data_IF_338912873049
#
_entry.id   IF_338912873049
#
_cell.length_a   1.000
_cell.length_b   1.000
_cell.length_c   1.000
_cell.angle_alpha   90.00
_cell.angle_beta   90.00
_cell.angle_gamma   90.00
#
_symmetry.space_group_name_H-M   'P 1'
#
loop_
_entity.id
_entity.type
_entity.pdbx_description
1 polymer ?
#
# COMPACT_ATOMS: atom_id res chain seq x y z
N UNK A 1 -36.24 4.71 -20.44
CA UNK A 1 -35.12 4.82 -21.50
C UNK A 1 -33.52 4.47 -21.30
N UNK A 2 -33.25 3.04 -21.89
CA UNK A 2 -32.48 2.20 -21.51
C UNK A 2 -31.04 2.78 -21.96
N UNK A 3 -30.12 2.79 -20.57
CA UNK A 3 -28.14 2.95 -21.00
C UNK A 3 -28.10 1.85 -20.76
N UNK A 4 -27.44 0.88 -21.45
CA UNK A 4 -27.02 -0.44 -21.38
C UNK A 4 -25.53 -0.08 -21.08
N UNK A 5 -25.96 -0.62 -19.68
CA UNK A 5 -24.01 -0.80 -19.09
C UNK A 5 -22.91 -1.66 -20.20
N UNK A 6 -22.11 -1.02 -20.25
CA UNK A 6 -20.87 -1.57 -21.49
C UNK A 6 -20.22 -2.49 -20.22
N UNK A 7 -19.96 -3.68 -20.74
CA UNK A 7 -18.68 -4.17 -20.32
C UNK A 7 -17.94 -4.49 -19.27
N UNK A 8 -18.04 -4.50 -17.68
CA UNK A 8 -16.38 -4.13 -17.40
C UNK A 8 -15.43 -5.26 -17.83
N UNK A 9 -14.23 -3.95 -18.40
CA UNK A 9 -12.89 -5.21 -19.04
C UNK A 9 -12.40 -5.94 -17.97
N UNK A 10 -12.03 -7.45 -18.73
CA UNK A 10 -11.87 -8.21 -17.44
C UNK A 10 -10.71 -7.80 -17.51
N UNK A 11 -9.78 -8.05 -15.99
CA UNK A 11 -8.64 -8.01 -15.36
C UNK A 11 -7.63 -9.11 -16.54
N UNK A 12 -6.21 -8.02 -16.46
CA UNK A 12 -5.14 -8.68 -17.70
C UNK A 12 -5.08 -10.22 -17.85
N UNK A 13 -5.42 -11.01 -18.35
CA UNK A 13 -5.14 -11.76 -18.32
C UNK A 13 -3.99 -12.22 -18.92
N UNK A 14 -3.56 -13.84 -18.35
CA UNK A 14 -2.42 -14.91 -19.36
C UNK A 14 -2.21 -14.21 -20.61
N UNK A 15 -3.19 -14.38 -21.41
CA UNK A 15 -3.63 -13.99 -22.96
C UNK A 15 -3.56 -12.48 -23.09
N UNK A 16 -3.52 -11.45 -22.30
CA UNK A 16 -3.56 -10.38 -22.30
C UNK A 16 -1.46 -9.82 -22.13
N UNK A 17 -0.87 -10.27 -21.20
CA UNK A 17 0.35 -10.49 -20.78
C UNK A 17 0.99 -10.55 -22.14
N UNK A 18 1.02 -12.03 -22.53
CA UNK A 18 1.34 -12.47 -24.01
C UNK A 18 1.17 -11.64 -25.28
N UNK A 19 -0.15 -11.07 -25.06
CA UNK A 19 -0.32 -10.37 -26.15
C UNK A 19 -0.21 -8.86 -26.27
N UNK A 20 0.93 -8.32 -25.02
CA UNK A 20 1.07 -6.83 -24.88
C UNK A 20 2.44 -7.30 -25.07
N UNK A 21 3.03 -8.39 -25.48
CA UNK A 21 4.32 -8.49 -25.49
C UNK A 21 4.62 -9.28 -27.09
N UNK A 22 3.45 -9.41 -27.04
CA UNK A 22 3.51 -9.38 -29.28
C UNK A 22 3.02 -8.34 -29.88
N UNK A 23 2.55 -6.89 -30.12
CA UNK A 23 2.20 -6.20 -30.75
C UNK A 23 3.15 -4.79 -30.24
N UNK A 24 4.31 -5.04 -30.66
CA UNK A 24 5.14 -3.27 -30.85
C UNK A 24 6.18 -3.38 -31.54
N UNK A 25 6.45 -3.78 -32.79
CA UNK A 25 7.35 -4.05 -33.53
C UNK A 25 6.88 -3.38 -35.04
N UNK A 26 6.98 -2.02 -35.17
CA UNK A 26 7.13 -1.32 -36.25
C UNK A 26 7.66 -0.05 -36.50
N UNK A 27 8.89 -0.04 -37.01
CA UNK A 27 9.64 1.32 -36.55
C UNK A 27 9.59 2.62 -37.35
N UNK A 28 9.31 3.52 -36.94
CA UNK A 28 9.52 4.61 -37.67
C UNK A 28 10.64 5.52 -37.38
N UNK A 29 11.31 5.30 -37.68
CA UNK A 29 12.83 6.01 -37.94
C UNK A 29 12.47 7.36 -37.86
N UNK A 30 13.24 8.07 -36.85
CA UNK A 30 13.57 9.57 -36.58
C UNK A 30 15.13 9.35 -35.75
N UNK A 31 16.01 10.47 -36.62
CA UNK A 31 17.61 10.47 -36.20
C UNK A 31 17.91 11.45 -35.10
N UNK A 32 18.42 10.48 -33.98
CA UNK A 32 19.19 11.12 -33.10
C UNK A 32 19.14 12.21 -32.08
N UNK A 33 18.85 11.19 -30.46
CA UNK A 33 19.40 12.54 -29.88
C UNK A 33 19.56 10.91 -28.60
N UNK A 34 21.07 11.55 -28.81
CA UNK A 34 22.18 10.58 -27.52
C UNK A 34 21.32 10.84 -26.52
N UNK A 35 20.90 9.97 -25.15
CA UNK A 35 20.44 10.00 -24.45
C UNK A 35 21.56 9.26 -23.50
N UNK A 36 21.86 10.72 -22.70
CA UNK A 36 23.28 10.50 -21.72
C UNK A 36 22.40 9.54 -20.50
N UNK A 37 22.96 8.19 -20.93
CA UNK A 37 22.72 7.03 -20.18
C UNK A 37 23.42 7.24 -18.61
N UNK A 38 22.39 7.25 -17.42
CA UNK A 38 22.46 7.90 -16.28
C UNK A 38 23.06 6.24 -15.70
N UNK A 39 23.90 6.33 -15.39
CA UNK A 39 24.76 5.11 -14.87
C UNK A 39 24.47 4.51 -13.41
N UNK A 40 23.23 3.62 -13.28
CA UNK A 40 22.64 3.40 -13.15
C UNK A 40 23.76 2.23 -11.43
N UNK A 41 24.84 1.74 -11.76
CA UNK A 41 25.85 1.43 -11.19
C UNK A 41 26.86 1.85 -10.00
N UNK A 42 26.13 3.63 -9.64
CA UNK A 42 26.18 3.76 -8.37
C UNK A 42 25.27 2.97 -7.53
N UNK A 43 25.03 1.66 -7.39
CA UNK A 43 24.11 0.53 -6.76
C UNK A 43 24.48 0.80 -5.12
N UNK A 44 23.25 0.87 -4.03
CA UNK A 44 23.53 0.64 -2.96
C UNK A 44 24.31 -0.45 -2.62
N UNK A 45 25.59 -0.08 -1.55
CA UNK A 45 26.70 -0.74 -1.16
C UNK A 45 26.23 -2.76 -0.92
N UNK A 46 27.22 -3.49 -1.64
CA UNK A 46 26.70 -4.51 -1.40
C UNK A 46 27.05 -5.14 -0.02
N UNK A 47 26.18 -5.75 0.99
CA UNK A 47 26.23 -5.81 2.45
C UNK A 47 25.46 -5.54 3.44
N UNK A 48 24.49 -4.17 3.01
CA UNK A 48 23.41 -3.41 4.30
C UNK A 48 22.14 -4.72 3.98
N UNK A 49 21.46 -5.02 4.70
CA UNK A 49 20.75 -5.80 5.04
C UNK A 49 19.52 -4.90 4.15
N UNK A 50 18.68 -5.74 3.41
CA UNK A 50 17.83 -5.17 2.33
C UNK A 50 16.68 -4.53 2.97
N UNK A 51 16.87 -2.88 2.89
CA UNK A 51 15.06 -2.51 3.60
C UNK A 51 13.98 -2.63 2.54
N UNK A 52 12.91 -2.84 3.11
CA UNK A 52 11.46 -2.64 2.85
C UNK A 52 10.40 -1.87 3.20
N UNK A 53 9.09 -1.99 2.98
CA UNK A 53 8.37 -1.58 3.73
C UNK A 53 6.64 -2.21 3.32
N UNK A 54 6.25 -2.00 4.29
CA UNK A 54 4.93 -2.69 4.17
C UNK A 54 3.97 -1.07 4.54
N UNK A 55 3.09 -1.00 3.29
CA UNK A 55 2.31 0.40 3.55
C UNK A 55 0.70 -0.17 3.71
N UNK A 56 0.16 -0.01 4.63
CA UNK A 56 -1.34 -0.22 5.34
C UNK A 56 -2.33 1.43 4.58
N UNK A 57 -2.79 0.82 3.57
CA UNK A 57 -3.76 1.77 3.36
C UNK A 57 -5.20 1.57 3.58
N UNK A 58 -5.82 2.08 4.48
CA UNK A 58 -6.97 2.38 5.49
C UNK A 58 -7.92 3.14 4.16
N UNK A 59 -8.29 2.44 3.07
CA UNK A 59 -9.09 2.93 2.33
C UNK A 59 -10.68 3.42 2.34
N UNK A 60 -10.33 4.41 2.81
CA UNK A 60 -11.68 5.33 2.69
C UNK A 60 -11.65 6.37 3.51
N UNK A 61 -10.45 6.36 4.53
CA UNK A 61 -10.03 7.72 5.42
C UNK A 61 -10.30 7.38 6.73
N UNK A 62 -9.72 7.15 7.53
CA UNK A 62 -9.96 6.09 8.70
C UNK A 62 -10.13 8.12 9.66
N UNK A 63 -10.85 8.42 10.61
CA UNK A 63 -11.34 9.65 11.17
C UNK A 63 -10.11 9.93 12.53
N UNK A 64 -9.22 10.93 12.08
CA UNK A 64 -7.86 11.01 13.24
C UNK A 64 -8.94 11.43 14.47
N UNK A 65 -9.68 11.70 14.12
CA UNK A 65 -10.45 12.55 15.67
C UNK A 65 -10.82 11.33 16.71
N UNK A 66 -11.13 10.08 15.67
CA UNK A 66 -11.30 9.10 16.76
C UNK A 66 -10.89 8.01 16.59
N UNK A 67 -9.29 8.20 16.46
CA UNK A 67 -8.25 7.05 16.14
C UNK A 67 -7.08 7.51 17.01
N UNK A 68 -6.45 8.26 16.61
CA UNK A 68 -4.66 9.30 16.90
C UNK A 68 -4.95 10.60 17.20
N UNK A 69 -5.68 10.85 17.14
CA UNK A 69 -5.94 12.87 17.14
C UNK A 69 -6.75 13.32 17.90
N UNK A 70 -7.22 12.64 19.03
CA UNK A 70 -8.70 12.69 19.76
C UNK A 70 -8.71 14.31 20.25
N UNK A 71 -9.49 15.02 20.61
CA UNK A 71 -9.87 16.31 21.31
C UNK A 71 -11.13 15.98 22.14
N UNK A 72 -10.66 15.39 23.40
CA UNK A 72 -11.52 15.34 24.29
C UNK A 72 -12.12 16.35 24.89
N UNK A 73 -11.58 17.78 24.76
CA UNK A 73 -12.03 19.45 25.24
C UNK A 73 -13.03 19.40 24.16
N UNK A 74 -13.05 19.24 22.95
CA UNK A 74 -14.07 19.55 21.90
C UNK A 74 -15.47 19.64 22.25
N UNK A 75 -16.36 20.50 21.57
CA UNK A 75 -17.88 20.00 21.48
C UNK A 75 -18.15 18.76 21.50
N UNK A 76 -19.21 18.22 21.81
CA UNK A 76 -20.10 16.82 21.22
C UNK A 76 -20.13 16.84 19.82
N UNK A 77 -20.28 17.72 19.55
CA UNK A 77 -20.37 17.81 17.99
C UNK A 77 -19.13 17.09 17.45
N UNK A 78 -18.04 17.11 17.85
CA UNK A 78 -16.65 17.68 17.69
C UNK A 78 -15.77 15.99 17.86
N UNK A 79 -16.02 16.36 19.07
CA UNK A 79 -14.89 15.30 20.03
C UNK A 79 -15.32 13.50 19.74
N UNK A 80 -16.47 12.74 19.33
CA UNK A 80 -16.92 11.59 19.50
C UNK A 80 -17.04 11.32 20.55
N UNK A 81 -17.63 9.25 20.47
CA UNK A 81 -18.28 9.06 21.85
C UNK A 81 -16.76 8.48 22.16
N UNK A 82 -15.53 7.97 21.44
CA UNK A 82 -14.54 7.85 22.26
C UNK A 82 -13.51 8.63 22.90
N UNK A 83 -13.05 7.66 23.59
CA UNK A 83 -12.35 8.49 25.21
C UNK A 83 -10.64 7.94 24.56
N UNK A 84 -9.63 9.28 25.13
CA UNK A 84 -8.53 8.76 24.61
C UNK A 84 -7.78 8.10 26.02
N UNK A 85 -7.17 7.10 25.68
CA UNK A 85 -6.18 6.53 27.05
C UNK A 85 -4.92 6.73 26.93
N UNK A 86 -4.62 6.29 27.92
CA UNK A 86 -2.90 6.66 28.16
C UNK A 86 -2.48 5.91 27.16
N UNK A 87 -0.66 5.69 27.02
CA UNK A 87 -0.47 4.73 26.39
C UNK A 87 1.34 4.43 26.80
N UNK A 88 2.05 4.04 26.44
CA UNK A 88 3.60 3.47 26.66
C UNK A 88 3.99 4.87 27.57
N UNK A 89 4.03 5.82 26.51
CA UNK A 89 4.75 6.99 26.37
C UNK A 89 3.82 8.06 26.83
N UNK A 90 4.55 8.67 28.05
CA UNK A 90 3.82 9.94 28.96
C UNK A 90 3.78 10.40 27.91
N UNK A 91 2.33 10.95 28.13
CA UNK A 91 1.87 12.19 27.27
C UNK A 91 1.07 11.96 25.91
N UNK A 92 1.36 11.03 25.14
CA UNK A 92 1.26 10.12 24.21
C UNK A 92 -0.47 9.58 24.53
N UNK A 93 -1.39 10.13 23.78
CA UNK A 93 -2.82 9.39 24.09
C UNK A 93 -3.21 8.60 22.66
N UNK A 94 -4.09 7.98 22.88
CA UNK A 94 -4.87 7.21 21.66
C UNK A 94 -6.48 6.65 21.96
N UNK A 95 -6.95 6.15 20.71
CA UNK A 95 -8.35 5.46 21.27
C UNK A 95 -8.27 4.22 22.12
N UNK A 96 -9.42 4.34 22.96
CA UNK A 96 -9.63 3.29 23.87
C UNK A 96 -9.74 2.04 23.25
N UNK A 97 -9.88 1.69 22.37
CA UNK A 97 -10.08 0.56 20.84
C UNK A 97 -8.54 0.09 20.31
N UNK A 98 -8.07 0.88 20.66
CA UNK A 98 -6.37 0.64 20.69
C UNK A 98 -4.97 0.30 21.66
N UNK A 99 -6.06 -0.63 22.61
CA UNK A 99 -5.15 -1.19 23.94
C UNK A 99 -3.88 -2.33 23.72
N UNK A 100 -4.02 -2.72 22.53
CA UNK A 100 -2.43 -3.24 21.94
C UNK A 100 -1.42 -2.46 21.40
N UNK A 101 -1.66 -1.71 20.58
CA UNK A 101 -1.13 -0.48 20.04
C UNK A 101 -0.52 0.48 21.11
N UNK A 102 -1.67 1.00 22.14
CA UNK A 102 -1.14 1.81 23.39
C UNK A 102 -0.09 1.32 24.08
N UNK A 103 0.75 -0.11 23.96
CA UNK A 103 1.02 -0.60 24.78
C UNK A 103 2.23 -0.58 23.81
N UNK A 104 3.01 -0.54 22.78
CA UNK A 104 3.50 -0.22 21.62
C UNK A 104 4.19 1.22 20.87
N UNK A 105 3.73 2.06 21.70
CA UNK A 105 3.57 3.37 21.34
C UNK A 105 5.20 4.09 21.14
N UNK A 106 5.96 3.17 21.60
CA UNK A 106 7.67 3.36 21.96
C UNK A 106 8.34 2.72 20.83
N UNK A 107 7.39 2.01 20.06
CA UNK A 107 7.81 1.59 18.64
C UNK A 107 7.44 2.29 17.65
N UNK A 108 6.68 2.84 18.10
CA UNK A 108 5.59 3.61 16.65
C UNK A 108 6.10 5.60 16.82
N UNK A 109 5.62 6.39 15.68
CA UNK A 109 5.39 7.32 15.52
C UNK A 109 4.60 7.86 15.08
N UNK A 110 3.47 9.03 15.44
CA UNK A 110 2.45 9.55 15.01
C UNK A 110 2.67 10.86 14.43
N UNK A 111 2.24 10.62 13.15
CA UNK A 111 1.99 11.66 12.52
C UNK A 111 1.13 12.73 12.21
N UNK A 112 0.63 13.69 13.17
CA UNK A 112 -0.96 14.38 13.08
C UNK A 112 -1.11 15.76 12.52
N UNK A 113 -0.35 15.83 11.27
CA UNK A 113 -0.50 16.85 10.64
C UNK A 113 -0.15 16.78 9.33
N UNK A 114 -1.06 15.71 9.28
CA UNK A 114 -1.03 14.81 7.50
C UNK A 114 -1.89 16.17 6.53
N UNK A 115 -1.72 16.56 5.60
CA UNK A 115 -3.31 17.31 4.61
C UNK A 115 -2.43 17.53 3.53
N UNK A 116 -3.77 17.10 2.09
CA UNK A 116 -3.70 17.68 1.22
C UNK A 116 -3.89 19.06 0.81
N UNK A 117 -2.69 19.63 -0.60
CA UNK A 117 -2.75 20.70 -0.88
C UNK A 117 -4.16 21.37 -1.61
N UNK A 118 -4.84 21.96 -1.43
CA UNK A 118 -6.00 22.15 -2.29
C UNK A 118 -7.73 21.29 -1.64
N UNK A 119 -8.24 21.56 -2.46
CA UNK A 119 -10.01 20.69 -1.72
C UNK A 119 -9.63 19.16 -2.57
N UNK A 120 -9.13 18.02 -2.38
CA UNK A 120 -9.03 17.10 -2.69
C UNK A 120 -9.96 16.37 -1.89
N UNK A 121 -11.16 16.09 -2.08
CA UNK A 121 -11.77 15.18 -1.21
C UNK A 121 -12.58 13.96 -1.99
N UNK A 122 -12.21 13.72 -3.25
CA UNK A 122 -12.17 12.04 -3.71
C UNK A 122 -11.20 11.27 -3.73
N UNK A 123 -11.92 10.23 -3.25
CA UNK A 123 -10.98 9.09 -2.84
C UNK A 123 -9.41 8.71 -3.94
N UNK A 124 -10.21 8.85 -5.03
CA UNK A 124 -9.39 8.27 -6.76
C UNK A 124 -7.89 9.34 -6.17
N UNK A 125 -8.08 10.43 -6.56
CA UNK A 125 -7.08 11.68 -6.50
C UNK A 125 -6.36 11.70 -5.04
N UNK A 126 -6.59 11.57 -4.12
CA UNK A 126 -6.10 11.42 -2.80
C UNK A 126 -5.15 10.37 -2.45
N UNK A 127 -6.30 9.24 -3.06
CA UNK A 127 -5.21 7.69 -3.03
C UNK A 127 -4.16 7.85 -4.40
N UNK A 128 -4.29 8.32 -5.23
CA UNK A 128 -3.48 8.42 -6.27
C UNK A 128 -2.25 9.33 -5.86
N UNK A 129 -2.11 10.54 -5.60
CA UNK A 129 -0.85 11.58 -4.69
C UNK A 129 -0.57 10.72 -3.07
N UNK A 130 -0.96 10.22 -2.66
CA UNK A 130 -0.55 9.29 -1.37
C UNK A 130 0.35 7.94 -1.81
N UNK A 131 -0.19 7.57 -3.04
CA UNK A 131 0.56 6.55 -3.25
C UNK A 131 1.47 6.55 -4.18
N UNK A 132 1.56 7.57 -4.88
CA UNK A 132 2.79 8.06 -6.19
C UNK A 132 3.77 8.68 -5.11
N UNK A 133 3.58 9.35 -4.26
CA UNK A 133 4.28 10.24 -3.23
C UNK A 133 4.22 11.69 -4.15
N UNK A 134 3.44 12.02 -4.48
CA UNK A 134 3.34 13.40 -5.50
C UNK A 134 2.28 14.31 -5.01
N UNK A 135 2.48 15.83 -5.15
CA UNK A 135 1.51 16.70 -4.69
C UNK A 135 0.83 16.86 -5.87
N UNK A 136 0.83 16.55 -6.97
CA UNK A 136 0.13 16.85 -8.16
C UNK A 136 0.64 16.00 -9.10
N UNK A 137 -0.19 14.05 -8.65
CA UNK A 137 0.60 13.32 -9.88
C UNK A 137 -0.11 13.31 -10.95
N UNK A 138 0.99 12.94 -11.61
CA UNK A 138 0.14 12.96 -13.30
C UNK A 138 -0.34 11.49 -13.55
N UNK A 139 -1.82 11.61 -14.24
CA UNK A 139 -2.92 10.55 -14.30
C UNK A 139 -2.01 9.07 -14.63
N UNK A 140 -0.48 9.22 -14.87
CA UNK A 140 0.34 8.32 -15.31
C UNK A 140 1.50 8.04 -14.09
N UNK A 141 1.28 8.28 -12.96
CA UNK A 141 2.33 8.52 -11.78
C UNK A 141 2.55 6.90 -11.73
N UNK A 142 3.75 6.39 -11.36
CA UNK A 142 4.24 4.75 -10.95
C UNK A 142 4.08 5.69 -9.51
N UNK A 143 3.31 4.33 -9.09
CA UNK A 143 3.20 4.17 -7.14
C UNK A 143 4.70 3.73 -6.63
N UNK A 144 5.13 4.43 -5.02
CA UNK A 144 6.17 4.33 -4.38
C UNK A 144 6.47 2.75 -4.43
N UNK A 145 6.00 1.69 -4.76
CA UNK A 145 5.91 0.25 -5.01
C UNK A 145 6.94 0.39 -6.19
N UNK A 146 6.28 0.49 -6.83
CA UNK A 146 6.70 0.85 -8.68
C UNK A 146 7.87 1.72 -8.70
N UNK A 147 8.04 2.30 -8.30
CA UNK A 147 9.06 3.44 -7.60
C UNK A 147 10.88 2.11 -7.47
N UNK A 148 10.27 1.73 -6.43
CA UNK A 148 11.18 0.81 -5.89
C UNK A 148 11.80 -0.11 -6.50
N UNK A 149 10.81 -0.71 -7.19
CA UNK A 149 10.69 -1.60 -8.06
C UNK A 149 11.61 -1.46 -9.16
N UNK A 150 11.77 -0.33 -9.87
CA UNK A 150 12.47 0.09 -10.78
C UNK A 150 13.87 0.47 -10.39
N UNK A 151 14.04 1.01 -8.96
CA UNK A 151 15.24 1.66 -8.59
C UNK A 151 16.06 0.79 -8.30
N UNK A 152 15.61 -0.44 -7.31
CA UNK A 152 16.28 -1.66 -7.08
C UNK A 152 15.65 -3.22 -7.69
N UNK A 153 16.20 -3.41 -8.85
CA UNK A 153 15.90 -4.19 -9.69
C UNK A 153 16.68 -5.60 -8.55
N UNK A 154 15.61 -6.64 -8.36
CA UNK A 154 15.81 -7.58 -7.76
C UNK A 154 16.12 -8.80 -8.19
N UNK A 155 17.11 -9.81 -7.98
CA UNK A 155 17.68 -11.19 -8.15
C UNK A 155 17.01 -12.00 -8.14
N UNK A 156 16.35 -11.71 -7.19
CA UNK A 156 15.44 -12.69 -6.55
C UNK A 156 13.94 -13.03 -7.22
N UNK A 157 13.75 -14.63 -7.22
CA UNK A 157 12.76 -15.04 -7.45
C UNK A 157 11.21 -14.64 -7.23
N UNK A 158 11.00 -13.63 -6.60
CA UNK A 158 9.84 -13.06 -6.19
C UNK A 158 9.68 -12.35 -6.93
N UNK A 159 8.34 -11.61 -6.46
CA UNK A 159 7.39 -9.95 -7.23
C UNK A 159 8.26 -9.18 -6.18
N UNK A 160 8.98 -7.81 -6.71
CA UNK A 160 9.43 -7.17 -6.19
C UNK A 160 8.28 -5.74 -5.12
N UNK A 161 7.38 -6.07 -6.06
CA UNK A 161 6.07 -4.93 -5.34
C UNK A 161 4.77 -6.42 -5.23
N UNK A 162 3.76 -6.16 -4.12
CA UNK A 162 2.61 -7.04 -3.94
C UNK A 162 1.84 -6.09 -3.20
N UNK A 163 0.65 -6.48 -3.66
CA UNK A 163 -0.61 -5.56 -3.25
C UNK A 163 -1.79 -6.65 -2.97
N UNK A 164 -1.54 -6.81 -1.55
CA UNK A 164 -2.79 -7.58 -1.05
C UNK A 164 -4.36 -7.02 -0.82
N UNK A 165 -5.00 -7.28 -1.56
CA UNK A 165 -6.36 -6.70 -1.79
C UNK A 165 -6.65 -5.51 -2.70
N UNK A 166 -6.40 -5.50 -3.86
CA UNK A 166 -6.49 -4.32 -4.23
C UNK A 166 -7.93 -3.78 -4.54
N UNK A 167 -9.15 -4.86 -4.66
CA UNK A 167 -10.36 -4.19 -4.63
C UNK A 167 -11.33 -5.44 -3.89
N UNK A 168 -12.01 -4.79 -3.07
CA UNK A 168 -13.35 -5.84 -2.52
C UNK A 168 -14.96 -5.60 -2.90
N UNK A 169 -14.99 -4.77 -3.96
CA UNK A 169 -16.10 -5.22 -4.35
C UNK A 169 -16.90 -4.08 -5.38
N UNK A 170 -16.27 -2.88 -4.86
CA UNK A 170 -16.64 -1.60 -5.75
C UNK A 170 -15.50 -0.81 -6.75
N UNK A 171 -16.91 -0.77 -7.69
CA UNK A 171 -15.58 -0.40 -8.95
C UNK A 171 -14.88 0.99 -8.99
N UNK A 172 -15.68 1.60 -7.68
CA UNK A 172 -14.98 3.15 -7.52
C UNK A 172 -14.03 2.91 -6.74
N UNK A 173 -13.79 2.13 -6.03
CA UNK A 173 -12.26 1.80 -5.13
C UNK A 173 -11.01 0.82 -6.16
N UNK A 174 -11.69 0.36 -7.04
CA UNK A 174 -10.94 -0.28 -8.04
C UNK A 174 -10.44 0.18 -9.54
N UNK A 175 -10.80 1.64 -9.08
CA UNK A 175 -10.17 2.60 -10.62
C UNK A 175 -9.07 2.08 -11.34
N UNK A 176 -9.17 1.68 -12.56
CA UNK A 176 -8.35 1.64 -13.60
C UNK A 176 -6.66 1.76 -13.15
N UNK A 177 -6.75 3.10 -12.68
CA UNK A 177 -4.62 3.94 -12.34
C UNK A 177 -5.00 3.16 -11.13
N UNK A 178 -5.54 2.45 -10.17
CA UNK A 178 -4.91 1.90 -9.08
C UNK A 178 -3.92 0.99 -9.25
N UNK A 179 -2.52 1.29 -8.82
CA UNK A 179 -1.25 -0.27 -9.00
C UNK A 179 -0.65 0.13 -10.19
N UNK A 180 -1.49 0.43 -11.48
CA UNK A 180 0.13 0.47 -12.43
C UNK A 180 1.48 0.89 -12.33
N UNK A 181 2.44 0.41 -12.62
CA UNK A 181 3.93 0.93 -13.05
C UNK A 181 3.90 2.55 -13.64
N UNK A 182 2.46 2.98 -13.88
CA UNK A 182 2.76 3.97 -14.48
C UNK A 182 3.63 4.54 -16.03
N UNK A 183 4.31 5.18 -16.02
CA UNK A 183 4.87 5.13 -17.39
C UNK A 183 6.39 4.45 -17.08
N UNK A 184 6.56 3.63 -16.16
CA UNK A 184 7.78 3.02 -15.56
C UNK A 184 7.05 1.52 -16.28
N UNK A 185 6.02 1.79 -16.84
CA UNK A 185 5.27 0.33 -17.27
C UNK A 185 4.94 -0.96 -16.65
N UNK A 186 4.64 -2.33 -17.51
CA UNK A 186 3.95 -2.80 -17.03
C UNK A 186 4.43 -4.06 -15.70
N UNK A 187 5.75 -4.16 -15.85
CA UNK A 187 7.07 -4.79 -15.46
C UNK A 187 7.01 -4.15 -14.18
N UNK A 188 7.13 -2.94 -13.76
CA UNK A 188 6.87 -2.63 -12.51
C UNK A 188 5.33 -2.51 -11.57
N UNK A 189 4.44 -3.06 -12.45
CA UNK A 189 3.20 -2.93 -11.75
C UNK A 189 3.42 -4.30 -10.19
N UNK A 190 2.80 -3.87 -9.35
CA UNK A 190 2.63 -5.29 -8.44
C UNK A 190 2.15 -6.40 -8.61
N UNK A 191 2.29 -7.62 -8.00
CA UNK A 191 1.72 -8.40 -8.08
C UNK A 191 0.35 -8.53 -7.30
N UNK A 192 -0.62 -8.72 -7.62
CA UNK A 192 -2.28 -8.56 -6.99
C UNK A 192 -2.38 -9.49 -6.47
N UNK A 193 -3.08 -9.97 -5.16
CA UNK A 193 -2.78 -11.32 -4.20
C UNK A 193 -4.37 -10.69 -3.76
N UNK A 194 -5.29 -11.91 -3.68
CA UNK A 194 -6.33 -11.48 -2.85
C UNK A 194 -7.50 -11.03 -3.45
N UNK A 195 -8.96 -11.40 -3.02
CA UNK A 195 -10.56 -10.49 -3.29
C UNK A 195 -10.96 -10.53 -1.73
N UNK A 196 -12.24 -10.13 -2.20
CA UNK A 196 -13.03 -10.31 -1.23
C UNK A 196 -13.62 -11.73 -0.85
N UNK A 197 -13.52 -12.57 -1.64
CA UNK A 197 -14.21 -13.84 -1.93
C UNK A 197 -12.86 -15.06 -1.87
N UNK A 198 -11.60 -14.61 -1.54
CA UNK A 198 -10.26 -15.32 -1.61
C UNK A 198 -9.44 -14.37 -0.82
N UNK A 199 -8.97 -14.60 0.47
CA UNK A 199 -8.32 -14.13 1.12
C UNK A 199 -7.79 -14.74 2.39
N UNK A 200 -6.69 -14.57 2.72
CA UNK A 200 -6.01 -15.83 3.85
C UNK A 200 -6.54 -15.68 5.13
N UNK A 201 -7.33 -15.50 5.17
CA UNK A 201 -8.32 -15.43 6.66
C UNK A 201 -9.26 -16.69 5.93
N UNK A 202 -9.51 -16.96 5.00
CA UNK A 202 -10.43 -17.95 4.11
C UNK A 202 -10.03 -19.37 4.32
N UNK A 203 -10.12 -20.66 4.93
CA UNK A 203 -9.73 -21.78 4.62
C UNK A 203 -9.57 -22.16 3.11
N UNK A 204 -9.94 -21.58 2.18
CA UNK A 204 -9.96 -21.73 1.08
C UNK A 204 -9.17 -21.12 0.24
N UNK A 205 -8.30 -20.01 0.70
CA UNK A 205 -7.32 -19.37 0.24
C UNK A 205 -5.99 -20.00 -0.43
N UNK A 206 -5.92 -19.32 -1.55
CA UNK A 206 -5.15 -19.92 -2.76
C UNK A 206 -4.15 -18.35 -3.25
N UNK A 207 -3.20 -19.16 -3.61
CA UNK A 207 -2.08 -18.09 -3.95
C UNK A 207 -2.22 -17.74 -5.23
N UNK A 208 -1.81 -16.51 -6.19
CA UNK A 208 -2.40 -16.48 -7.41
C UNK A 208 -2.14 -17.03 -8.74
N UNK A 209 -2.90 -17.75 -9.00
CA UNK A 209 -3.38 -18.30 -10.20
C UNK A 209 -1.52 -18.10 -11.35
N UNK A 210 -1.03 -16.96 -11.55
CA UNK A 210 -0.36 -16.34 -11.56
C UNK A 210 1.26 -17.20 -11.65
N UNK A 211 1.61 -17.59 -10.15
CA UNK A 211 2.13 -18.21 -9.34
C UNK A 211 2.43 -19.96 -9.70
N UNK A 212 1.48 -20.13 -10.38
CA UNK A 212 1.14 -21.58 -10.72
C UNK A 212 1.42 -21.93 -12.07
N UNK A 213 2.25 -22.79 -11.63
CA UNK A 213 3.02 -23.48 -13.35
C UNK A 213 1.88 -24.63 -13.68
N UNK A 214 1.32 -24.07 -15.14
CA UNK A 214 0.36 -25.09 -16.08
C UNK A 214 0.99 -25.96 -16.56
N UNK A 215 2.37 -26.46 -16.49
CA UNK A 215 3.04 -27.07 -17.50
C UNK A 215 4.18 -27.90 -15.95
N UNK A 216 4.71 -28.97 -16.36
CA UNK A 216 6.10 -29.43 -15.66
C UNK A 216 7.34 -28.35 -15.48
N UNK A 217 7.95 -28.35 -14.32
CA UNK A 217 9.32 -27.88 -14.47
C UNK A 217 10.36 -28.18 -15.80
N UNK A 218 10.42 -29.40 -16.09
CA UNK A 218 11.32 -29.98 -17.37
C UNK A 218 10.62 -29.08 -18.52
N UNK A 219 8.84 -29.07 -19.14
CA UNK A 219 9.11 -28.19 -19.68
C UNK A 219 9.13 -26.85 -19.74
N UNK A 220 8.92 -26.44 -19.04
CA UNK A 220 9.33 -24.73 -18.73
C UNK A 220 10.60 -24.79 -18.78
N UNK A 221 11.50 -25.58 -18.58
CA UNK A 221 13.45 -25.20 -18.58
C UNK A 221 13.93 -25.44 -20.27
N UNK A 222 12.80 -26.48 -21.35
CA UNK A 222 13.23 -26.93 -22.50
C UNK A 222 12.31 -25.35 -23.32
N UNK A 223 11.56 -25.08 -22.55
CA UNK A 223 11.01 -23.82 -23.15
C UNK A 223 11.73 -22.94 -23.12
N UNK A 224 12.39 -22.44 -22.01
CA UNK A 224 13.43 -21.66 -21.69
C UNK A 224 14.39 -21.38 -22.47
N UNK A 225 15.33 -22.71 -23.05
CA UNK A 225 16.11 -23.21 -23.80
C UNK A 225 15.82 -23.11 -25.05
N UNK A 226 14.79 -22.78 -25.57
CA UNK A 226 14.69 -23.08 -26.83
C UNK A 226 14.15 -21.00 -26.98
N UNK A 227 13.46 -20.51 -25.67
CA UNK A 227 13.57 -18.92 -26.22
C UNK A 227 15.22 -17.78 -25.78
N UNK A 228 16.19 -18.68 -25.35
CA UNK A 228 17.33 -18.50 -25.14
C UNK A 228 18.14 -18.72 -26.85
N UNK A 229 17.67 -19.66 -27.28
CA UNK A 229 18.08 -19.92 -28.80
C UNK A 229 17.80 -19.10 -29.65
N UNK A 230 16.21 -18.65 -29.54
CA UNK A 230 15.94 -17.42 -30.56
C UNK A 230 16.17 -16.22 -30.08
N UNK A 231 16.92 -15.82 -29.47
CA UNK A 231 17.03 -14.26 -28.93
C UNK A 231 17.39 -13.94 -30.31
N UNK A 232 18.01 -12.24 -30.79
CA UNK A 232 17.90 -12.13 -32.00
C UNK A 232 19.17 -11.25 -30.91
N UNK A 233 20.29 -11.27 -32.25
CA UNK A 233 21.44 -10.70 -31.88
C UNK A 233 21.17 -9.10 -32.16
N UNK A 234 20.60 -8.52 -31.76
CA UNK A 234 20.25 -7.28 -31.73
C UNK A 234 21.61 -6.00 -31.99
N UNK A 235 21.44 -5.99 -33.67
CA UNK A 235 22.26 -4.75 -33.79
C UNK A 235 22.49 -3.48 -33.76
N UNK A 236 21.39 -3.45 -32.47
CA UNK A 236 21.30 -1.21 -32.25
C UNK A 236 20.92 -1.64 -30.54
N UNK A 237 20.75 0.22 -30.35
CA UNK A 237 20.99 0.22 -28.82
C UNK A 237 19.53 -0.10 -27.94
N UNK A 238 18.48 0.39 -29.23
CA UNK A 238 16.84 0.27 -29.11
C UNK A 238 16.49 -0.77 -29.18
N UNK A 239 16.99 -1.47 -30.04
CA UNK A 239 16.74 -3.30 -29.71
C UNK A 239 17.34 -3.93 -28.89
N UNK A 240 18.64 -3.96 -28.27
CA UNK A 240 19.10 -4.53 -27.36
C UNK A 240 18.82 -4.22 -26.00
N UNK A 241 18.22 -2.77 -25.69
CA UNK A 241 17.05 -2.22 -24.50
C UNK A 241 15.73 -2.97 -24.43
N UNK A 242 15.15 -2.86 -25.44
CA UNK A 242 13.88 -4.00 -25.85
C UNK A 242 13.99 -5.51 -25.20
N UNK A 243 14.70 -6.06 -25.88
CA UNK A 243 15.50 -7.15 -25.54
C UNK A 243 15.49 -7.43 -24.43
N UNK A 244 16.67 -6.63 -23.78
CA UNK A 244 17.04 -7.10 -22.38
C UNK A 244 15.74 -6.92 -21.49
N UNK A 245 15.46 -6.05 -21.65
CA UNK A 245 13.97 -5.67 -20.85
C UNK A 245 13.03 -6.91 -20.36
N UNK A 246 12.66 -7.43 -22.31
CA UNK A 246 11.90 -9.07 -22.36
C UNK A 246 12.72 -9.83 -21.69
N UNK A 247 13.89 -10.41 -22.05
CA UNK A 247 14.34 -10.97 -21.08
C UNK A 247 14.45 -11.33 -19.95
N UNK A 248 14.72 -9.80 -19.01
CA UNK A 248 14.29 -9.68 -17.81
C UNK A 248 12.93 -10.14 -17.42
N UNK A 249 12.23 -9.47 -17.92
CA UNK A 249 10.44 -10.15 -17.79
C UNK A 249 10.22 -11.59 -17.78
N UNK A 250 10.47 -12.11 -18.82
CA UNK A 250 10.61 -13.84 -18.87
C UNK A 250 11.48 -14.22 -17.98
N UNK A 251 12.50 -14.10 -17.84
CA UNK A 251 13.28 -14.79 -16.64
C UNK A 251 12.34 -14.85 -15.25
N UNK A 252 12.12 -13.61 -14.80
CA UNK A 252 11.39 -13.51 -13.64
C UNK A 252 10.04 -14.29 -13.85
N UNK A 253 8.98 -14.05 -14.94
CA UNK A 253 8.13 -15.44 -14.65
C UNK A 253 8.21 -16.04 -14.52
N UNK A 254 9.48 -16.62 -15.52
CA UNK A 254 9.91 -18.44 -15.46
C UNK A 254 10.08 -18.31 -13.48
N UNK A 255 10.84 -17.74 -13.35
CA UNK A 255 11.45 -17.73 -11.39
C UNK A 255 10.31 -18.17 -10.69
N UNK A 256 9.23 -17.04 -10.70
CA UNK A 256 7.95 -16.71 -10.32
C UNK A 256 7.52 -18.16 -10.53
N UNK A 257 6.94 -18.59 -11.31
CA UNK A 257 6.18 -19.75 -11.87
C UNK A 257 7.08 -21.25 -11.43
N UNK A 258 8.12 -21.42 -11.78
CA UNK A 258 9.25 -22.56 -11.59
C UNK A 258 9.75 -23.11 -9.84
N UNK A 259 9.49 -22.29 -9.46
CA UNK A 259 10.23 -22.22 -7.96
C UNK A 259 9.18 -22.59 -6.63
N UNK A 260 9.49 -22.89 -5.92
CA UNK A 260 8.23 -23.60 -4.79
C UNK A 260 8.69 -21.86 -3.89
N UNK A 261 10.14 -21.52 -3.72
CA UNK A 261 10.37 -20.34 -3.13
C UNK A 261 9.42 -19.39 -3.62
N UNK A 262 8.89 -19.00 -4.53
CA UNK A 262 8.00 -18.03 -4.80
C UNK A 262 6.33 -17.96 -4.13
N UNK A 263 6.23 -19.92 -3.97
CA UNK A 263 4.82 -19.94 -3.14
C UNK A 263 4.88 -20.24 -1.55
N UNK A 264 5.99 -20.26 -1.11
CA UNK A 264 5.98 -20.54 0.20
C UNK A 264 5.40 -19.46 1.12
N UNK A 265 5.38 -18.42 0.53
CA UNK A 265 5.02 -17.06 1.77
C UNK A 265 3.55 -17.53 1.63
N UNK A 266 2.99 -17.92 0.37
CA UNK A 266 1.84 -17.71 0.66
C UNK A 266 0.96 -18.60 1.28
N UNK A 267 1.85 -19.93 1.91
CA UNK A 267 1.49 -20.92 2.41
C UNK A 267 1.17 -20.98 4.17
N UNK A 268 0.08 -19.73 4.35
CA UNK A 268 0.13 -19.35 6.06
C UNK A 268 -0.37 -20.62 7.05
N UNK A 269 -0.96 -21.85 6.67
CA UNK A 269 -1.11 -23.13 7.36
C UNK A 269 0.21 -23.29 7.56
N UNK A 270 1.58 -22.88 7.58
CA UNK A 270 2.68 -23.66 8.15
C UNK A 270 2.95 -22.55 8.73
N UNK A 271 2.59 -21.11 9.22
CA UNK A 271 2.08 -20.72 10.75
C UNK A 271 1.95 -21.09 11.44
N UNK A 272 2.09 -21.47 12.89
CA UNK A 272 1.53 -21.76 13.72
C UNK A 272 0.08 -21.45 14.13
N UNK A 273 -1.05 -21.75 14.68
CA UNK A 273 -1.96 -21.14 14.98
C UNK A 273 -2.10 -20.32 15.79
N UNK A 274 -1.38 -20.38 16.91
CA UNK A 274 -1.11 -19.01 17.81
C UNK A 274 -0.55 -17.90 17.12
N UNK A 275 0.41 -18.02 16.11
CA UNK A 275 0.56 -16.95 15.66
C UNK A 275 -0.76 -15.99 14.59
N UNK A 276 -1.25 -17.29 13.72
CA UNK A 276 -2.54 -16.44 13.10
C UNK A 276 -3.62 -16.25 13.91
N UNK A 277 -3.96 -16.50 14.99
CA UNK A 277 -4.72 -15.85 16.15
C UNK A 277 -4.22 -14.34 16.48
N UNK A 278 -2.86 -14.57 16.99
CA UNK A 278 -2.51 -13.40 17.52
C UNK A 278 -2.76 -12.07 16.64
N UNK A 279 -2.69 -12.67 14.99
CA UNK A 279 -2.68 -11.85 13.61
C UNK A 279 -4.30 -11.10 13.71
N UNK A 280 -5.26 -11.96 14.64
CA UNK A 280 -6.80 -12.08 14.31
C UNK A 280 -7.39 -12.58 12.90
N UNK A 281 -8.09 -13.69 13.18
CA UNK A 281 -8.85 -14.32 12.34
C UNK A 281 -9.60 -13.50 11.11
N UNK A 282 -9.28 -12.35 10.90
CA UNK A 282 -10.31 -11.69 10.07
C UNK A 282 -9.55 -11.22 8.84
N UNK A 283 -9.68 -10.51 7.43
CA UNK A 283 -8.77 -10.12 6.26
C UNK A 283 -7.77 -9.63 6.60
N UNK A 284 -7.59 -8.37 7.05
CA UNK A 284 -6.77 -7.59 7.76
C UNK A 284 -5.74 -7.83 8.61
N UNK A 285 -6.18 -8.87 9.13
CA UNK A 285 -5.09 -9.58 10.18
C UNK A 285 -3.72 -10.35 9.66
N UNK A 286 -4.69 -11.43 8.99
CA UNK A 286 -4.10 -12.62 8.25
C UNK A 286 -3.45 -12.30 6.90
N UNK A 287 -3.66 -10.73 5.83
CA UNK A 287 -3.22 -9.99 5.20
C UNK A 287 -1.80 -9.46 6.01
N UNK A 288 -1.89 -8.73 7.42
CA UNK A 288 -0.63 -8.59 7.68
C UNK A 288 0.42 -9.79 7.95
N UNK A 289 0.01 -10.57 8.30
CA UNK A 289 0.85 -11.99 8.66
C UNK A 289 1.63 -12.48 7.14
N UNK A 290 0.53 -12.46 6.12
CA UNK A 290 1.11 -12.56 4.71
C UNK A 290 2.02 -11.52 4.34
N UNK A 291 1.86 -10.12 4.30
CA UNK A 291 2.46 -9.36 4.37
C UNK A 291 3.52 -9.09 4.89
N UNK A 292 4.19 -9.84 6.16
CA UNK A 292 5.30 -9.97 6.77
C UNK A 292 6.13 -11.31 6.06
N UNK A 293 5.67 -12.16 5.69
CA UNK A 293 6.19 -13.96 5.48
C UNK A 293 6.62 -12.83 3.99
N UNK A 294 5.61 -12.05 2.96
CA UNK A 294 6.78 -11.40 1.55
C UNK A 294 8.01 -10.78 1.96
N UNK A 295 7.68 -10.03 2.69
CA UNK A 295 8.85 -9.24 3.33
C UNK A 295 10.37 -10.38 3.87
N UNK A 296 10.15 -11.22 4.45
CA UNK A 296 10.64 -11.98 4.78
C UNK A 296 11.59 -12.91 3.61
N UNK A 297 10.38 -12.96 2.62
CA UNK A 297 10.99 -13.74 1.62
C UNK A 297 11.42 -12.75 0.65
N UNK A 298 11.90 -11.26 0.79
CA UNK A 298 12.51 -10.66 0.08
C UNK A 298 11.94 -9.49 -0.62
N UNK A 299 10.04 -9.48 -0.76
CA UNK A 299 9.66 -8.57 -1.13
C UNK A 299 10.17 -7.24 -0.33
N UNK A 300 10.32 -5.96 -1.12
CA UNK A 300 10.78 -4.41 -1.37
C UNK A 300 9.51 -3.44 -0.91
N UNK A 301 8.59 -4.22 -1.42
CA UNK A 301 6.91 -3.39 -0.80
C UNK A 301 6.06 -3.92 -1.11
N UNK A 302 5.36 -3.49 0.07
CA UNK A 302 3.99 -4.78 0.18
C UNK A 302 2.42 -3.72 0.49
N UNK A 303 1.73 -2.88 -0.45
CA UNK A 303 0.53 -2.48 -0.04
C UNK A 303 -0.47 -3.58 0.37
N UNK A 304 -0.89 -2.90 1.50
CA UNK A 304 -2.12 -4.01 2.39
C UNK A 304 -2.96 -3.03 2.15
N UNK A 305 -4.07 -3.24 1.83
CA UNK A 305 -5.92 -2.43 1.66
C UNK A 305 -6.09 -3.09 3.28
N UNK A 306 -6.94 -1.83 4.33
CA UNK A 306 -7.31 -2.09 5.30
C UNK A 306 -8.13 -2.51 5.86
N UNK A 307 -8.51 -3.33 5.02
CA UNK A 307 -10.01 -3.79 4.45
C UNK A 307 -10.13 -4.87 5.95
N UNK A 308 -11.11 -4.79 7.20
CA UNK A 308 -11.65 -5.85 8.43
C UNK A 308 -12.20 -6.83 8.03
N UNK A 309 -12.54 -6.87 6.77
CA UNK A 309 -14.03 -7.74 6.62
C UNK A 309 -15.36 -7.69 6.75
N UNK A 310 -15.97 -8.08 6.27
CA UNK A 310 -17.79 -7.91 7.03
C UNK A 310 -17.59 -7.77 8.48
N UNK A 311 -18.49 -7.31 9.48
CA UNK A 311 -18.82 -7.33 10.71
C UNK A 311 -19.57 -8.94 10.92
N UNK A 312 -19.67 -9.23 11.91
CA UNK A 312 -20.71 -10.27 12.37
C UNK A 312 -21.99 -9.41 12.64
N UNK A 313 -22.18 -8.57 12.96
CA UNK A 313 -22.66 -7.42 13.85
C UNK A 313 -23.91 -6.62 12.64
N UNK A 314 -23.80 -7.36 11.04
CA UNK A 314 -23.74 -6.81 10.09
C UNK A 314 -23.56 -4.80 9.99
N UNK A 315 -24.93 -4.47 9.49
CA UNK A 315 -24.54 -2.96 8.58
C UNK A 315 -24.46 -2.88 7.12
N UNK A 316 -25.10 -1.90 6.71
CA UNK A 316 -25.04 -2.23 5.02
C UNK A 316 -23.85 -1.37 4.49
N UNK A 317 -23.74 -1.19 3.55
CA UNK A 317 -23.24 -0.36 2.42
C UNK A 317 -22.19 -2.09 1.16
N UNK A 318 -21.59 -1.23 0.59
CA UNK A 318 -20.83 -1.77 0.04
C UNK A 318 -19.56 -2.36 0.35
N UNK A 319 -18.92 -3.62 0.16
CA UNK A 319 -18.04 -4.29 0.99
C UNK A 319 -16.49 -3.64 0.36
N UNK A 320 -16.53 -2.50 0.37
CA UNK A 320 -15.49 -2.06 -0.80
C UNK A 320 -14.56 -1.28 0.51
N UNK A 321 -14.59 -0.57 1.19
CA UNK A 321 -13.90 0.05 2.12
C UNK A 321 -14.63 0.25 3.74
N UNK A 322 -14.09 -0.26 4.31
CA UNK A 322 -14.48 -0.53 5.97
C UNK A 322 -13.80 0.70 6.68
N UNK A 323 -13.58 2.55 5.87
CA UNK A 323 -12.90 3.57 6.60
C UNK A 323 -13.70 4.53 6.08
N UNK A 324 -14.73 4.48 5.13
CA UNK A 324 -15.40 5.28 4.75
C UNK A 324 -16.65 5.42 5.48
N UNK A 325 -16.83 6.17 6.33
CA UNK A 325 -17.24 5.97 7.42
C UNK A 325 -18.18 7.37 7.44
N UNK A 326 -19.12 7.59 6.38
CA UNK A 326 -20.22 8.84 6.19
C UNK A 326 -21.24 8.55 7.45
N UNK A 327 -21.63 7.41 7.47
CA UNK A 327 -23.01 7.14 8.67
C UNK A 327 -24.29 7.22 7.81
N UNK A 328 -25.31 6.90 7.87
CA UNK A 328 -26.50 6.76 7.07
C UNK A 328 -27.05 7.84 5.92
N UNK A 329 -25.81 8.66 5.97
CA UNK A 329 -26.20 9.07 4.03
C UNK A 329 -25.88 8.80 3.13
N UNK A 330 -25.24 8.12 3.18
CA UNK A 330 -24.33 6.90 2.34
C UNK A 330 -24.89 5.58 2.81
N UNK A 331 -26.37 5.13 3.82
CA UNK A 331 -26.67 3.60 3.55
C UNK A 331 -25.60 3.22 4.84
N UNK A 332 -24.19 3.65 4.92
CA UNK A 332 -23.04 2.95 5.75
C UNK A 332 -23.51 2.41 7.33
N UNK A 333 -24.46 2.50 8.15
CA UNK A 333 -25.08 2.47 9.13
C UNK A 333 -24.21 3.54 9.98
N UNK A 334 -24.35 3.18 11.02
CA UNK A 334 -23.46 4.26 12.45
C UNK A 334 -22.10 4.07 12.43
N UNK A 335 -21.13 5.46 11.76
CA UNK A 335 -19.61 5.23 11.63
C UNK A 335 -19.03 4.86 12.91
N UNK A 336 -19.71 5.47 14.29
CA UNK A 336 -19.20 5.05 15.27
C UNK A 336 -19.64 3.34 16.09
N UNK A 337 -20.48 2.86 15.64
CA UNK A 337 -21.58 1.22 15.98
C UNK A 337 -20.00 0.03 15.44
N UNK A 338 -20.66 -1.04 15.71
CA UNK A 338 -19.80 -2.33 15.19
C UNK A 338 -19.69 -3.00 13.80
N UNK A 339 -20.80 -2.51 13.10
CA UNK A 339 -21.20 -2.33 12.14
C UNK A 339 -19.65 -2.51 11.15
N UNK A 340 -19.83 -3.12 10.14
CA UNK A 340 -18.76 -3.26 8.67
C UNK A 340 -17.99 -1.72 8.51
N UNK A 341 -19.04 -0.59 8.72
CA UNK A 341 -18.16 0.35 8.67
C UNK A 341 -18.45 1.78 9.36
N UNK A 342 -17.81 0.56 10.72
CA UNK A 342 -18.49 1.28 12.31
C UNK A 342 -17.11 1.01 12.92
N UNK A 343 -16.32 2.46 13.67
CA UNK A 343 -15.32 2.31 14.11
C UNK A 343 -15.28 1.10 14.86
N UNK A 344 -16.36 0.95 15.71
CA UNK A 344 -17.23 -0.27 17.24
C UNK A 344 -16.01 -1.89 16.04
N UNK A 345 -15.99 -1.88 15.20
CA UNK A 345 -15.38 -3.03 14.48
C UNK A 345 -14.27 -2.80 13.87
N UNK A 346 -13.76 -1.82 13.23
CA UNK A 346 -12.56 -1.91 12.38
C UNK A 346 -11.59 -1.32 13.26
N UNK A 347 -11.92 -0.59 14.55
CA UNK A 347 -10.25 -0.77 15.33
C UNK A 347 -9.67 -1.53 16.28
N UNK A 348 -10.49 -2.39 16.97
CA UNK A 348 -10.42 -3.06 17.47
C UNK A 348 -9.21 -4.22 16.00
N UNK A 349 -9.93 -4.45 15.02
CA UNK A 349 -9.07 -5.53 14.37
C UNK A 349 -8.07 -4.25 13.41
N UNK A 350 -7.98 -3.31 13.55
CA UNK A 350 -6.86 -2.71 13.07
C UNK A 350 -5.61 -3.18 14.34
N UNK A 351 -6.14 -2.44 16.03
CA UNK A 351 -5.56 -2.82 16.99
C UNK A 351 -4.67 -4.44 16.87
N UNK A 352 -5.48 -5.26 16.29
CA UNK A 352 -4.79 -6.49 16.71
C UNK A 352 -3.96 -6.78 15.81
N UNK A 353 -4.02 -6.48 14.73
CA UNK A 353 -2.94 -7.02 13.42
C UNK A 353 -1.84 -5.99 13.42
N UNK A 354 -1.87 -4.74 13.53
CA UNK A 354 -1.40 -4.24 13.39
C UNK A 354 -0.46 -4.57 14.68
N UNK A 355 -0.86 -4.08 15.63
CA UNK A 355 0.17 -4.67 16.98
C UNK A 355 0.73 -6.25 16.78
N UNK A 356 0.21 -7.03 16.30
CA UNK A 356 0.39 -8.08 15.67
C UNK A 356 1.88 -8.15 14.67
N UNK A 357 1.76 -7.44 14.04
CA UNK A 357 3.07 -7.00 13.50
C UNK A 357 4.13 -6.65 13.59
N UNK A 358 3.91 -5.53 14.48
CA UNK A 358 4.90 -4.61 15.02
C UNK A 358 5.73 -5.60 15.94
N UNK A 359 5.12 -6.36 16.37
CA UNK A 359 5.55 -7.31 17.79
C UNK A 359 6.72 -7.70 17.00
N UNK A 360 5.91 -8.80 16.22
CA UNK A 360 6.34 -10.02 15.35
C UNK A 360 7.53 -9.59 14.09
N UNK A 361 7.50 -8.14 13.76
CA UNK A 361 9.23 -7.85 13.26
C UNK A 361 9.79 -7.46 14.40
N UNK A 362 9.62 -6.71 15.37
CA UNK A 362 10.47 -6.53 16.17
C UNK A 362 11.15 -8.01 16.88
N UNK A 363 10.24 -8.83 17.56
CA UNK A 363 10.64 -10.22 17.83
C UNK A 363 11.84 -10.91 16.87
N UNK A 364 11.77 -11.07 15.44
CA UNK A 364 12.28 -11.27 14.59
C UNK A 364 13.17 -10.40 14.38
N UNK A 365 13.58 -9.32 14.44
CA UNK A 365 14.96 -8.43 14.34
C UNK A 365 14.34 -7.48 12.81
N UNK A 366 13.61 -7.93 12.65
CA UNK A 366 13.11 -6.90 10.92
C UNK A 366 12.37 -6.04 11.59
N UNK A 367 12.25 -5.80 12.46
CA UNK A 367 11.77 -3.81 12.26
C UNK A 367 12.06 -3.23 12.45
N UNK A 368 14.15 -3.00 12.22
CA UNK A 368 14.70 -2.14 11.93
C UNK A 368 15.34 -1.81 10.02
N UNK A 369 14.62 -3.14 9.87
CA UNK A 369 14.71 -3.02 8.12
C UNK A 369 13.00 -2.74 7.18
N UNK A 370 12.78 -2.85 8.35
CA UNK A 370 10.81 -2.78 7.72
C UNK A 370 10.40 -1.55 8.36
N UNK A 371 10.23 -1.07 7.15
CA UNK A 371 9.14 0.40 7.58
C UNK A 371 7.75 -0.02 7.95
N UNK A 372 7.20 0.33 8.61
CA UNK A 372 4.97 -0.01 8.60
C UNK A 372 4.97 1.31 8.59
N UNK A 373 3.70 1.82 8.14
CA UNK A 373 3.09 2.73 7.94
C UNK A 373 1.65 2.27 7.72
N UNK A 374 0.84 3.52 8.64
CA UNK A 374 -0.45 2.98 8.26
C UNK A 374 -1.59 4.24 8.28
N UNK A 375 -2.23 4.26 6.90
CA UNK A 375 -2.59 5.93 6.73
C UNK A 375 -4.10 5.53 6.20
N UNK A 376 -4.89 6.91 6.05
CA UNK A 376 -5.93 6.47 4.86
C UNK A 376 -5.25 7.69 3.82
N UNK A 377 -6.10 7.70 2.83
CA UNK A 377 -6.39 9.25 1.89
C UNK A 377 -6.38 10.21 1.79
N UNK A 378 -7.21 10.76 3.09
CA UNK A 378 -7.80 11.61 4.40
C UNK A 378 -7.91 11.49 5.16
N UNK A 379 -8.73 12.51 6.27
CA UNK A 379 -9.22 12.76 7.23
C UNK A 379 -10.51 12.44 6.98
N UNK A 380 -11.30 12.98 8.22
CA UNK A 380 -12.60 12.94 8.32
C UNK A 380 -13.38 14.69 9.09
N UNK A 381 -14.40 15.42 8.73
CA UNK A 381 -14.91 16.46 9.08
C UNK A 381 -15.13 16.11 10.59
N UNK A 382 -14.05 17.53 11.01
CA UNK A 382 -14.51 17.71 12.68
C UNK A 382 -15.67 17.52 12.57
N UNK A 383 -16.96 17.95 12.20
CA UNK A 383 -18.12 17.71 12.37
C UNK A 383 -18.84 16.90 12.56
N UNK A 384 -19.27 16.52 13.54
CA UNK A 384 -20.16 14.80 13.50
C UNK A 384 -21.82 14.93 12.35
N UNK A 385 -22.10 14.52 11.49
CA UNK A 385 -22.87 14.87 10.70
C UNK A 385 -23.79 13.83 11.26
N UNK A 386 -25.21 14.50 11.53
CA UNK A 386 -26.17 13.90 12.67
C UNK A 386 -27.44 13.76 11.78
N UNK A 387 -26.96 13.36 10.43
CA UNK A 387 -27.59 12.72 9.54
C UNK A 387 -29.00 11.65 9.56
N UNK A 388 -29.86 12.31 10.80
CA UNK A 388 -30.68 10.96 10.93
C UNK A 388 -30.00 10.35 12.47
N UNK A 389 -30.39 11.26 13.76
CA UNK A 389 -30.00 10.42 14.93
C UNK A 389 -29.55 9.05 15.27
N UNK A 390 -29.90 8.03 14.60
CA UNK A 390 -29.87 6.82 14.12
C UNK A 390 -27.82 6.50 14.08
N UNK A 391 -27.83 6.85 12.99
CA UNK A 391 -26.43 6.42 12.28
C UNK A 391 -25.81 7.53 11.78
N UNK A 392 -24.96 8.40 12.88
CA UNK A 392 -23.99 9.40 12.74
C UNK A 392 -22.74 9.36 11.83
N UNK A 393 -22.13 9.90 11.23
CA UNK A 393 -20.66 9.68 10.53
C UNK A 393 -19.87 10.92 10.12
N UNK A 394 -19.07 10.78 9.57
CA UNK A 394 -18.03 11.87 9.08
C UNK A 394 -17.67 12.10 7.48
N UNK A 395 -18.14 13.36 6.97
CA UNK A 395 -17.69 12.92 5.43
C UNK A 395 -15.85 13.66 5.39
N UNK A 396 -15.64 13.09 3.94
CA UNK A 396 -14.39 13.84 3.73
C UNK A 396 -13.41 14.83 4.30
N UNK A 397 -12.28 15.01 4.81
CA UNK A 397 -11.62 16.17 5.25
C UNK A 397 -10.34 15.86 4.46
N UNK A 398 -9.20 16.55 3.81
CA UNK A 398 -8.47 16.84 3.15
C UNK A 398 -7.42 17.44 3.91
N UNK A 399 -7.58 18.47 4.86
CA UNK A 399 -6.82 18.94 5.60
C UNK A 399 -6.35 18.75 6.60
N UNK A 400 -6.65 17.70 7.04
CA UNK A 400 -5.92 16.87 8.42
C UNK A 400 -6.15 15.78 8.74
N UNK A 401 -5.01 14.91 8.52
CA UNK A 401 -5.37 13.87 8.88
C UNK A 401 -4.05 12.97 9.59
N UNK A 402 -4.30 11.87 10.52
CA UNK A 402 -3.05 10.96 10.85
C UNK A 402 -2.74 9.88 10.18
N UNK A 403 -1.30 9.79 9.97
CA UNK A 403 -0.46 8.48 10.02
C UNK A 403 -0.08 8.05 11.23
N UNK A 404 0.47 6.60 11.17
CA UNK A 404 1.20 6.07 11.93
C UNK A 404 2.55 5.54 11.38
N UNK A 405 3.58 5.58 11.74
CA UNK A 405 5.07 5.16 11.04
C UNK A 405 5.55 4.38 11.93
N UNK A 406 6.70 3.44 11.82
CA UNK A 406 7.40 2.08 12.79
C UNK A 406 7.97 1.53 11.62
N UNK A 407 9.35 1.28 12.82
CA UNK A 407 10.40 0.75 12.12
C UNK A 407 11.34 1.52 10.63
N UNK A 408 11.94 0.71 10.24
CA UNK A 408 12.73 1.39 9.34
C UNK A 408 13.92 2.71 9.53
N UNK A 409 14.08 2.62 10.97
CA UNK A 409 15.34 3.95 11.03
C UNK A 409 13.87 4.87 11.81
N UNK A 410 12.62 4.39 11.90
CA UNK A 410 12.01 5.25 12.58
C UNK A 410 12.11 5.46 13.97
N UNK A 411 12.07 6.53 14.89
CA UNK A 411 12.31 6.36 16.35
C UNK A 411 11.01 6.52 16.67
N UNK A 412 10.39 5.52 17.03
CA UNK A 412 9.17 5.12 18.15
C UNK A 412 8.77 6.36 19.46
N UNK A 413 8.07 6.22 20.02
CA UNK A 413 7.60 7.24 21.34
C UNK A 413 7.79 8.51 21.07
N UNK A 414 7.09 9.13 19.56
CA UNK A 414 7.11 10.43 18.81
C UNK A 414 5.80 10.83 18.40
N UNK A 415 5.33 11.93 18.77
CA UNK A 415 4.69 12.85 17.83
C UNK A 415 5.24 13.97 16.84
N UNK A 416 5.08 13.78 15.63
CA UNK A 416 5.15 14.83 14.67
C UNK A 416 4.41 16.00 14.40
N UNK A 417 4.01 17.06 14.52
CA UNK A 417 3.39 18.02 14.01
C UNK A 417 2.11 17.93 15.05
N UNK A 418 1.40 18.92 14.62
CA UNK A 418 -0.43 19.20 15.51
C UNK A 418 -0.94 19.50 14.41
N UNK A 419 -2.52 19.18 15.41
CA UNK A 419 -3.72 20.17 14.35
C UNK A 419 -3.83 21.08 15.39
N UNK A 420 -4.94 21.68 15.01
CA UNK A 420 -5.91 22.51 15.79
C UNK A 420 -6.48 22.16 16.65
N UNK A 421 -7.25 23.10 17.82
CA UNK A 421 -8.32 22.20 19.16
C UNK A 421 -9.35 21.62 18.50
N UNK A 422 -9.63 21.81 16.97
CA UNK A 422 -10.78 21.32 16.58
C UNK A 422 -10.62 19.94 15.90
N UNK A 423 -9.06 19.91 15.46
CA UNK A 423 -8.80 18.76 14.53
C UNK A 423 -9.19 19.10 12.95
N UNK A 424 -9.60 20.34 12.77
CA UNK A 424 -9.90 20.99 11.74
C UNK A 424 -8.74 20.99 10.97
N UNK A 425 -7.72 21.62 10.92
CA UNK A 425 -6.99 22.17 10.15
C UNK A 425 -5.27 21.71 10.83
N UNK A 426 -4.43 22.05 9.77
CA UNK A 426 -2.80 21.32 10.71
C UNK A 426 -2.68 22.53 10.95
N UNK A 427 -1.95 22.82 12.57
CA UNK A 427 -1.74 23.90 13.25
C UNK A 427 0.20 24.16 13.17
N UNK A 428 1.08 23.00 13.40
CA UNK A 428 2.23 22.63 12.73
C UNK A 428 2.60 21.86 12.35
N UNK A 429 3.68 22.01 11.76
CA UNK A 429 4.71 20.49 10.85
C UNK A 429 3.76 20.28 10.10
N UNK A 430 3.31 20.76 8.81
CA UNK A 430 2.43 20.23 7.80
C UNK A 430 3.29 19.43 6.80
N UNK A 431 2.73 18.26 6.82
CA UNK A 431 3.12 17.21 6.26
C UNK A 431 2.37 16.85 4.64
N UNK A 432 2.66 16.18 3.95
CA UNK A 432 1.90 16.14 2.49
C UNK A 432 2.23 14.71 1.60
N UNK A 433 1.20 14.75 1.60
CA UNK A 433 1.67 12.68 0.51
C UNK A 433 3.62 12.75 -0.36
N UNK A 434 3.49 14.07 -0.79
CA UNK A 434 5.28 13.66 -1.04
C UNK A 434 6.31 13.54 0.10
N UNK A 435 5.77 14.20 0.99
CA UNK A 435 6.75 14.34 2.31
C UNK A 435 6.80 12.72 2.77
N UNK A 436 5.49 12.63 3.26
CA UNK A 436 5.67 10.69 3.44
C UNK A 436 6.24 9.90 2.09
N UNK A 437 6.29 10.42 1.65
CA UNK A 437 6.70 9.44 0.24
C UNK A 437 8.15 9.44 0.02
N UNK A 438 8.45 11.10 0.24
CA UNK A 438 10.23 11.14 0.65
C UNK A 438 10.84 10.47 1.58
N UNK A 439 9.74 10.65 3.05
CA UNK A 439 10.35 9.80 4.11
C UNK A 439 10.12 7.99 3.90
N UNK A 440 9.51 7.54 3.29
CA UNK A 440 9.39 6.20 2.42
C UNK A 440 11.14 6.04 2.08
N UNK A 441 11.34 6.70 0.84
CA UNK A 441 12.07 6.51 0.23
C UNK A 441 13.48 6.51 0.73
N UNK A 442 13.47 7.54 1.70
CA UNK A 442 14.72 7.85 2.46
C UNK A 442 14.61 6.63 3.67
N UNK A 443 13.47 6.18 4.17
CA UNK A 443 13.78 4.97 5.12
C UNK A 443 14.60 3.62 3.82
N UNK A 444 13.88 3.39 2.98
CA UNK A 444 14.19 2.88 2.13
C UNK A 444 16.13 2.74 1.69
N UNK A 445 16.32 3.89 1.93
CA UNK A 445 18.06 4.14 1.09
C UNK A 445 17.97 4.70 -0.23
N UNK A 446 16.61 4.54 -0.74
CA UNK A 446 17.14 5.34 -1.85
C UNK A 446 16.93 6.69 -2.49
N UNK A 447 18.13 6.83 -2.93
CA UNK A 447 18.30 8.93 -3.13
C UNK A 447 16.82 9.41 -3.90
N UNK A 448 16.95 10.43 -3.18
CA UNK A 448 15.60 11.15 -3.24
C UNK A 448 16.08 12.41 -5.21
N UNK A 449 17.12 12.39 -5.39
CA UNK A 449 17.51 12.94 -6.76
C UNK A 449 17.60 12.04 -7.51
N UNK A 450 17.61 10.68 -7.20
CA UNK A 450 17.45 9.21 -8.55
C UNK A 450 16.70 9.91 -9.85
N UNK A 451 16.77 9.95 -10.68
CA UNK A 451 15.35 10.74 -11.72
C UNK A 451 15.27 9.05 -12.85
N UNK A 452 13.79 8.84 -12.90
CA UNK A 452 12.92 7.81 -13.29
C UNK A 452 12.92 8.22 -14.49
N UNK A 453 12.32 7.55 -15.73
CA UNK A 453 11.83 7.89 -17.03
C UNK A 453 11.45 6.83 -17.72
N UNK A 454 11.10 6.33 -18.51
CA UNK A 454 10.93 5.88 -19.75
C UNK A 454 11.34 6.38 -21.53
N UNK A 455 11.07 7.18 -21.97
CA UNK A 455 10.62 8.17 -23.09
C UNK A 455 12.26 8.89 -22.88
N UNK A 456 13.12 9.16 -21.87
CA UNK A 456 14.20 10.07 -22.15
C UNK A 456 13.77 11.22 -21.55
N UNK A 457 12.70 11.57 -21.04
CA UNK A 457 12.45 12.50 -19.95
C UNK A 457 12.39 11.94 -19.14
N UNK A 458 13.03 12.31 -17.67
CA UNK A 458 13.47 11.62 -16.74
C UNK A 458 12.87 12.90 -15.40
N UNK A 459 11.72 12.43 -14.69
CA UNK A 459 11.52 12.88 -13.48
C UNK A 459 12.13 12.43 -12.31
N UNK A 460 12.30 13.65 -11.17
CA UNK A 460 12.68 13.43 -9.55
C UNK A 460 11.77 12.31 -9.41
N UNK A 461 12.35 11.26 -8.61
CA UNK A 461 11.75 10.13 -7.49
C UNK A 461 10.46 10.76 -6.50
N UNK A 462 11.17 11.77 -6.19
CA UNK A 462 10.10 12.51 -4.76
C UNK A 462 10.38 13.85 -5.62
N UNK A 463 9.36 15.13 -5.00
CA UNK A 463 9.49 16.17 -5.17
C UNK A 463 9.16 17.00 -3.08
N UNK A 464 9.15 16.08 -2.31
CA UNK A 464 8.52 15.73 -1.19
C UNK A 464 10.03 16.50 -0.39
N UNK A 465 10.02 16.73 0.92
CA UNK A 465 11.14 16.78 2.27
C UNK A 465 10.76 15.55 3.05
N UNK A 466 11.63 14.85 3.34
CA UNK A 466 11.86 13.71 4.37
C UNK A 466 11.65 14.19 5.72
N UNK A 467 10.82 13.30 6.74
CA UNK A 467 10.68 14.30 7.91
C UNK A 467 11.55 13.33 9.06
N UNK A 468 13.12 13.79 8.55
CA UNK A 468 14.43 13.72 9.03
C UNK A 468 14.54 14.02 10.79
N UNK A 469 13.42 14.21 11.69
CA UNK A 469 13.34 14.34 12.79
C UNK A 469 12.82 13.23 13.65
N UNK A 470 12.44 12.23 12.51
CA UNK A 470 11.78 11.52 13.01
C UNK A 470 12.68 9.79 12.80
N UNK A 471 13.79 10.01 12.41
CA UNK A 471 14.74 8.93 12.09
C UNK A 471 15.94 9.18 13.06
N UNK A 472 16.69 8.37 13.65
CA UNK A 472 17.54 8.28 14.33
C UNK A 472 19.62 8.47 14.44
#
# INVERSE_FOLDING_TARGET
MNRSMSPVQPMISRRSLLQAAGVGALPLGLPGMVAAGVDTKKGLGKGAAKKSCIFILCCGGPSHLDTWDLKPDAPDTIRGPYQPIPTAVPGMRINEMHTRLAKLTDHIALIRSMNHVGNISNHFDAMHHLLSGQAQAPADAPYIGSILSKARPDERSIAPYVWLIKCVGDPVFCAANIGNGGHLGAMHSPLFVGSATNHPAMPTFKAPDELIATVSTERMLERRRLLDGLSPTASDITTQRSTTDWQDLHGRAFDLTSGSEGREPFELHREPQSVRDRYGMHPLGQNLLLARRLIESGVGFVTVNGWTGQSPNGGGGPPASSWDMHGGEMGMGNAFGSGSYGMGWCLPCLDEGVSALITDLHDRGMLENTMVVVTGEFGRTPNINQNGAANPGRQHWPSCYSTIVAGGGIRGGRVYGESDKHGAYVKDRPVRPQDLGATIFHSLGVPLDLRLGKDGFTRPLSTGEPLLDLFG
#
